data_IF_097709978770
#
_entry.id   IF_097709978770
#
_cell.length_a   1.000
_cell.length_b   1.000
_cell.length_c   1.000
_cell.angle_alpha   90.00
_cell.angle_beta   90.00
_cell.angle_gamma   90.00
#
_symmetry.space_group_name_H-M   'P 1'
#
loop_
_entity.id
_entity.type
_entity.pdbx_description
1 polymer ?
#
# COMPACT_ATOMS: atom_id res chain seq x y z
N UNK A 1 -21.63 -59.43 31.98
CA UNK A 1 -22.76 -58.44 31.48
C UNK A 1 -22.03 -57.14 31.49
N UNK A 2 -22.28 -56.59 30.30
CA UNK A 2 -21.79 -55.13 30.43
C UNK A 2 -20.41 -54.61 30.33
N UNK A 3 -19.91 -53.63 29.53
CA UNK A 3 -20.11 -52.91 28.32
C UNK A 3 -19.68 -51.47 28.77
N UNK A 4 -18.78 -51.06 27.56
CA UNK A 4 -19.10 -49.74 26.93
C UNK A 4 -18.17 -48.87 27.87
N UNK A 5 -17.87 -47.74 27.21
CA UNK A 5 -17.59 -47.75 25.73
C UNK A 5 -16.74 -45.97 25.39
N UNK A 6 -15.50 -46.21 24.76
CA UNK A 6 -14.13 -45.67 24.50
C UNK A 6 -15.10 -43.90 23.60
N UNK A 7 -15.41 -43.18 24.18
CA UNK A 7 -16.03 -41.87 23.31
C UNK A 7 -15.09 -41.11 23.17
N UNK A 8 -14.48 -42.01 22.04
CA UNK A 8 -13.53 -40.78 20.74
C UNK A 8 -14.00 -39.82 20.70
N UNK A 9 -13.93 -38.12 20.56
CA UNK A 9 -14.89 -36.83 19.83
C UNK A 9 -13.76 -37.09 19.07
N UNK A 10 -15.14 -36.45 17.98
CA UNK A 10 -14.44 -36.05 16.34
C UNK A 10 -14.03 -34.92 16.73
N UNK A 11 -12.82 -35.03 15.20
CA UNK A 11 -12.41 -33.88 14.74
C UNK A 11 -13.20 -33.14 13.70
N UNK A 12 -13.16 -31.84 14.48
CA UNK A 12 -13.62 -30.86 13.55
C UNK A 12 -12.63 -30.59 12.62
N UNK A 13 -13.28 -31.15 11.07
CA UNK A 13 -12.66 -31.00 9.97
C UNK A 13 -12.85 -28.98 10.14
N UNK A 14 -12.40 -28.53 9.65
CA UNK A 14 -11.95 -26.79 9.33
C UNK A 14 -12.56 -26.70 8.11
N UNK A 15 -13.07 -26.24 7.63
CA UNK A 15 -13.72 -25.87 6.08
C UNK A 15 -12.48 -24.99 5.76
N UNK A 16 -11.12 -25.73 4.92
CA UNK A 16 -10.29 -25.11 4.15
C UNK A 16 -10.91 -23.88 2.78
N UNK A 17 -11.03 -22.28 3.60
CA UNK A 17 -11.53 -21.39 2.68
C UNK A 17 -10.42 -21.62 1.50
N UNK A 18 -10.28 -21.13 0.10
CA UNK A 18 -9.16 -21.01 -0.76
C UNK A 18 -8.30 -20.10 -0.34
N UNK A 19 -7.37 -20.15 -0.04
CA UNK A 19 -6.63 -18.63 0.26
C UNK A 19 -5.73 -18.30 -1.10
N UNK A 20 -6.53 -16.98 -1.67
CA UNK A 20 -6.60 -16.16 -2.80
C UNK A 20 -4.93 -15.89 -2.40
N UNK A 21 -3.97 -15.77 -3.58
CA UNK A 21 -2.67 -15.55 -3.24
C UNK A 21 -2.10 -14.92 -4.35
N UNK A 22 -1.48 -13.51 -4.97
CA UNK A 22 -1.35 -12.77 -5.77
C UNK A 22 0.28 -12.79 -5.94
N UNK A 23 0.89 -12.71 -7.57
CA UNK A 23 2.44 -12.79 -7.84
C UNK A 23 2.88 -11.37 -7.32
N UNK A 24 4.21 -11.82 -6.98
CA UNK A 24 5.33 -10.55 -6.50
C UNK A 24 5.50 -10.37 -7.99
N UNK A 25 5.71 -9.49 -8.17
CA UNK A 25 6.35 -8.37 -9.50
C UNK A 25 8.12 -8.73 -9.87
N UNK A 26 8.40 -8.42 -8.01
CA UNK A 26 9.95 -8.57 -8.30
C UNK A 26 10.33 -9.77 -8.05
N UNK A 27 10.01 -10.60 -7.48
CA UNK A 27 10.43 -12.29 -7.21
C UNK A 27 9.67 -13.50 -7.93
N UNK A 28 9.21 -12.85 -8.72
CA UNK A 28 7.94 -13.68 -9.35
C UNK A 28 7.14 -15.03 -8.44
N UNK A 29 7.53 -14.92 -7.11
CA UNK A 29 6.71 -15.90 -6.30
C UNK A 29 5.24 -15.43 -5.72
N UNK A 30 3.98 -16.92 -4.92
CA UNK A 30 3.15 -15.97 -4.97
C UNK A 30 2.62 -16.13 -3.03
N UNK A 31 2.46 -15.14 -2.67
CA UNK A 31 2.18 -14.80 -1.31
C UNK A 31 0.46 -14.68 -0.86
N UNK A 32 0.03 -14.61 0.10
CA UNK A 32 -1.02 -14.00 0.74
C UNK A 32 -1.07 -12.67 0.42
N UNK A 33 -2.67 -12.28 0.38
CA UNK A 33 -2.89 -10.68 0.80
C UNK A 33 -1.85 -10.30 1.40
N UNK A 34 -2.06 -10.55 2.87
CA UNK A 34 -1.57 -9.82 4.23
C UNK A 34 -0.05 -9.92 4.13
N UNK A 35 0.34 -10.29 3.00
CA UNK A 35 2.14 -10.10 3.04
C UNK A 35 2.41 -9.60 1.52
N UNK A 36 1.37 -8.90 0.71
CA UNK A 36 1.62 -7.80 -0.29
C UNK A 36 1.44 -7.05 0.01
N UNK A 37 1.97 -5.89 -0.92
CA UNK A 37 1.79 -4.29 -0.86
C UNK A 37 0.99 -4.20 -2.75
N UNK A 38 0.18 -3.80 -2.53
CA UNK A 38 -0.27 -3.42 -3.95
C UNK A 38 0.16 -1.66 -4.18
N UNK A 39 0.81 -1.79 -5.06
CA UNK A 39 1.24 0.10 -5.24
C UNK A 39 0.04 0.97 -5.90
N UNK A 40 0.46 2.01 -4.97
CA UNK A 40 -0.77 2.79 -4.93
C UNK A 40 -1.25 3.77 -6.37
N UNK A 41 -0.20 2.95 -7.13
CA UNK A 41 -0.45 3.60 -8.60
C UNK A 41 -1.16 2.71 -9.67
N UNK A 42 -1.06 1.78 -9.63
CA UNK A 42 -1.25 0.65 -10.61
C UNK A 42 -1.64 -0.64 -10.04
N UNK A 43 -1.61 -1.74 -10.81
CA UNK A 43 -2.07 -3.00 -9.73
C UNK A 43 -1.34 -4.14 -9.99
N UNK A 44 0.04 -3.70 -9.60
CA UNK A 44 1.00 -4.63 -9.61
C UNK A 44 1.28 -4.70 -8.02
N UNK A 45 1.46 -5.91 -7.55
CA UNK A 45 1.54 -6.26 -6.09
C UNK A 45 3.09 -7.06 -5.83
N UNK A 46 3.71 -5.86 -4.74
CA UNK A 46 5.11 -6.84 -4.19
C UNK A 46 4.51 -7.55 -2.94
N UNK A 47 5.52 -8.35 -3.13
CA UNK A 47 5.90 -8.90 -1.28
C UNK A 47 6.33 -8.18 -0.55
N UNK A 48 6.10 -8.23 1.01
CA UNK A 48 6.99 -7.12 1.85
C UNK A 48 8.02 -7.27 2.06
N UNK A 49 8.86 -8.64 1.81
CA UNK A 49 10.18 -8.71 1.86
C UNK A 49 10.83 -7.62 0.55
N UNK A 50 10.28 -7.89 -0.99
CA UNK A 50 10.94 -7.56 -1.69
C UNK A 50 10.92 -5.64 -1.85
N UNK A 51 9.66 -5.24 -1.52
CA UNK A 51 9.14 -4.08 -0.97
C UNK A 51 10.28 -3.06 0.03
N UNK A 52 10.42 -4.12 0.83
CA UNK A 52 11.66 -3.70 2.05
C UNK A 52 12.78 -3.60 1.85
N UNK A 53 13.52 -4.36 0.68
CA UNK A 53 14.50 -4.66 -0.17
C UNK A 53 14.75 -3.30 -1.28
N UNK A 54 13.57 -3.36 -1.54
CA UNK A 54 14.27 -1.55 -2.52
C UNK A 54 13.99 -0.47 -1.75
N UNK A 55 13.32 -0.07 -0.63
CA UNK A 55 13.76 0.90 0.35
C UNK A 55 15.32 0.63 0.50
N UNK A 56 15.80 -0.19 1.22
CA UNK A 56 16.68 -0.20 1.76
C UNK A 56 18.18 -0.10 0.99
N UNK A 57 17.81 -0.54 -1.03
CA UNK A 57 18.34 -0.34 -1.23
C UNK A 57 18.88 1.26 -1.58
N UNK A 58 17.74 1.58 -2.25
CA UNK A 58 17.65 3.10 -2.06
C UNK A 58 18.52 3.73 -1.03
N UNK A 59 18.23 3.46 -0.13
CA UNK A 59 18.79 4.10 1.31
C UNK A 59 20.14 4.01 1.00
N UNK A 60 20.74 2.35 0.78
CA UNK A 60 22.14 2.76 0.80
C UNK A 60 23.15 2.89 -0.34
N UNK A 61 22.60 3.28 -1.46
CA UNK A 61 22.79 3.41 -2.83
C UNK A 61 22.07 4.44 -3.80
N UNK A 62 21.42 5.86 -3.46
CA UNK A 62 20.74 6.87 -3.85
C UNK A 62 21.38 6.63 -5.34
N UNK A 63 22.09 6.93 -5.34
CA UNK A 63 22.68 7.19 -6.74
C UNK A 63 22.04 6.17 -8.09
N UNK A 64 21.63 5.30 -7.38
CA UNK A 64 21.44 3.99 -8.55
C UNK A 64 19.69 3.55 -8.10
N UNK A 65 19.30 3.51 -6.81
CA UNK A 65 18.11 3.05 -6.72
C UNK A 65 17.03 4.12 -6.23
N UNK A 66 17.20 5.21 -6.46
CA UNK A 66 15.89 6.00 -5.71
C UNK A 66 16.09 7.19 -6.72
N UNK A 67 14.59 7.53 -6.96
CA UNK A 67 13.61 6.87 -5.98
C UNK A 67 12.87 5.71 -6.26
N UNK A 68 12.13 4.78 -4.94
CA UNK A 68 11.50 3.36 -5.47
C UNK A 68 10.40 4.08 -6.23
N UNK A 69 10.05 3.43 -7.25
CA UNK A 69 8.95 3.59 -8.13
C UNK A 69 8.37 2.28 -8.43
N UNK A 70 6.97 2.36 -9.31
CA UNK A 70 6.53 1.22 -9.25
C UNK A 70 6.21 1.70 -10.97
N UNK A 71 6.31 1.08 -12.31
CA UNK A 71 5.86 1.76 -13.38
C UNK A 71 6.68 3.12 -13.49
N UNK A 72 5.56 4.12 -13.52
CA UNK A 72 6.04 5.36 -13.43
C UNK A 72 5.72 6.58 -12.59
N UNK A 73 5.65 5.64 -11.20
CA UNK A 73 5.36 6.60 -10.11
C UNK A 73 6.24 6.23 -8.82
N UNK A 74 6.22 7.03 -7.83
CA UNK A 74 6.92 7.06 -6.81
C UNK A 74 6.13 5.88 -5.85
N UNK A 75 6.57 5.00 -5.37
CA UNK A 75 5.92 4.30 -3.99
C UNK A 75 6.57 5.09 -2.80
N UNK A 76 5.17 5.85 -2.58
CA UNK A 76 5.69 6.41 -1.04
C UNK A 76 5.84 6.16 0.09
N UNK A 77 7.28 6.56 1.16
CA UNK A 77 7.36 5.57 2.16
C UNK A 77 6.51 5.45 3.03
N UNK A 78 5.36 6.38 3.34
CA UNK A 78 4.13 6.13 4.34
C UNK A 78 3.51 4.68 3.91
N UNK A 79 3.51 4.39 2.51
CA UNK A 79 2.69 3.27 2.59
C UNK A 79 4.18 1.21 2.95
N UNK A 80 4.78 1.70 3.36
CA UNK A 80 6.01 1.19 3.96
C UNK A 80 6.26 1.21 5.32
N UNK A 81 6.09 2.03 5.67
CA UNK A 81 6.42 2.28 7.00
C UNK A 81 6.32 1.82 7.99
N UNK A 82 4.97 1.08 7.69
CA UNK A 82 5.11 -0.47 8.83
C UNK A 82 5.81 -1.68 8.57
N UNK A 83 6.56 -1.22 7.50
CA UNK A 83 7.29 -2.51 7.23
C UNK A 83 8.44 -2.41 7.47
N UNK A 84 9.22 -1.36 7.57
CA UNK A 84 10.27 -0.42 7.69
C UNK A 84 10.75 -0.13 9.24
N UNK A 85 12.08 -0.21 9.67
CA UNK A 85 12.32 0.73 10.87
C UNK A 85 11.67 1.91 10.82
N UNK A 86 11.77 2.83 12.01
CA UNK A 86 11.55 3.84 12.51
C UNK A 86 12.81 4.65 11.78
N UNK A 87 14.14 4.21 11.78
CA UNK A 87 15.52 5.09 11.67
C UNK A 87 15.44 4.89 9.85
N UNK A 88 14.96 3.58 9.10
CA UNK A 88 14.81 3.40 7.85
C UNK A 88 13.76 4.67 7.00
N UNK A 89 12.51 4.55 7.60
CA UNK A 89 11.48 5.98 7.50
C UNK A 89 12.19 7.03 7.18
N UNK A 90 12.85 7.12 8.12
CA UNK A 90 13.68 8.94 8.53
C UNK A 90 14.75 9.03 7.65
N UNK A 91 15.28 7.95 7.70
CA UNK A 91 16.65 7.97 6.33
C UNK A 91 16.21 7.98 4.88
N UNK A 92 15.26 7.40 4.24
CA UNK A 92 14.27 7.53 3.41
C UNK A 92 13.75 8.89 2.90
N UNK A 93 13.06 9.47 3.98
CA UNK A 93 12.59 10.93 4.11
C UNK A 93 13.22 11.75 3.69
N UNK A 94 14.53 11.62 4.38
CA UNK A 94 15.64 12.92 4.27
C UNK A 94 16.34 12.64 2.56
N UNK A 95 16.10 11.51 2.15
CA UNK A 95 16.74 11.28 0.77
C UNK A 95 15.52 12.23 -0.18
N UNK A 96 14.50 11.80 -0.07
CA UNK A 96 13.41 12.49 -0.83
C UNK A 96 13.60 14.34 -0.59
N UNK A 97 13.77 14.80 0.58
CA UNK A 97 13.75 16.05 0.73
C UNK A 97 15.77 16.37 -0.18
N UNK A 98 16.39 15.54 0.34
CA UNK A 98 18.26 16.12 -0.41
C UNK A 98 17.99 16.22 -2.06
N UNK A 99 16.74 15.03 -2.74
CA UNK A 99 17.10 15.18 -3.91
C UNK A 99 16.05 15.66 -4.35
N UNK A 100 15.17 16.26 -3.84
CA UNK A 100 14.03 17.45 -4.43
C UNK A 100 12.86 16.04 -4.75
N UNK A 101 12.24 15.36 -4.32
CA UNK A 101 11.63 14.31 -5.01
C UNK A 101 10.18 14.86 -4.76
N UNK A 102 9.62 15.08 -5.90
CA UNK A 102 7.81 15.98 -6.04
C UNK A 102 7.03 14.70 -5.02
N UNK A 103 6.93 15.36 -3.65
CA UNK A 103 5.54 14.88 -2.82
C UNK A 103 4.63 14.49 -3.77
N UNK A 104 3.90 13.68 -3.89
CA UNK A 104 2.51 13.43 -4.43
C UNK A 104 1.37 13.74 -4.18
N UNK A 105 1.37 14.92 -3.51
CA UNK A 105 0.48 15.51 -2.66
C UNK A 105 -1.20 15.28 -2.89
N UNK A 106 -1.61 14.86 -2.31
CA UNK A 106 -3.72 15.21 -2.50
C UNK A 106 -4.09 16.48 -2.10
N UNK A 107 -4.22 16.91 -3.09
CA UNK A 107 -5.23 18.65 -2.54
C UNK A 107 -6.68 18.79 -3.31
N UNK A 108 -7.25 18.72 -1.75
CA UNK A 108 -8.51 19.15 -2.31
C UNK A 108 -9.28 19.38 -3.67
N UNK A 109 -9.79 18.83 -4.30
CA UNK A 109 -10.51 19.44 -6.07
C UNK A 109 -11.03 20.57 -6.14
N UNK A 110 -12.21 20.89 -4.45
CA UNK A 110 -12.72 22.08 -4.95
C UNK A 110 -11.61 23.24 -5.11
N UNK A 111 -11.99 24.29 -5.89
CA UNK A 111 -10.62 25.02 -6.39
C UNK A 111 -10.35 26.54 -5.52
N UNK A 112 -11.52 26.63 -4.50
CA UNK A 112 -11.94 27.72 -3.22
C UNK A 112 -11.31 27.06 -1.94
N UNK A 113 -10.90 25.89 -1.64
CA UNK A 113 -10.13 25.08 -0.56
C UNK A 113 -8.91 24.74 -1.17
N UNK A 114 -8.88 23.65 -1.90
CA UNK A 114 -7.45 22.89 -2.27
C UNK A 114 -6.21 23.09 -0.96
N UNK A 115 -6.82 22.83 0.09
CA UNK A 115 -6.36 22.03 1.39
C UNK A 115 -5.36 21.01 0.90
N UNK A 116 -4.45 20.49 1.62
CA UNK A 116 -3.68 19.16 2.10
C UNK A 116 -4.79 18.33 1.69
N UNK A 117 -4.92 17.08 1.45
CA UNK A 117 -5.34 15.85 2.30
C UNK A 117 -4.26 15.13 3.13
N UNK A 118 -3.93 14.67 4.05
CA UNK A 118 -3.15 14.07 4.35
C UNK A 118 -3.27 12.64 4.03
N UNK A 119 -2.47 11.59 4.07
CA UNK A 119 -2.43 9.94 3.76
C UNK A 119 -3.06 9.48 4.42
N UNK A 120 -3.58 9.99 5.85
CA UNK A 120 -4.77 8.75 6.63
C UNK A 120 -5.61 9.37 6.16
N UNK A 121 -6.04 9.81 5.81
CA UNK A 121 -7.58 10.48 5.45
C UNK A 121 -7.68 9.87 3.86
N UNK A 122 -6.77 9.30 3.15
CA UNK A 122 -6.94 8.90 2.04
C UNK A 122 -7.06 7.42 2.35
N UNK A 123 -8.50 6.67 2.05
CA UNK A 123 -8.54 5.12 2.29
C UNK A 123 -8.03 4.13 1.05
N UNK A 124 -7.79 3.29 1.24
CA UNK A 124 -7.31 2.29 0.62
C UNK A 124 -7.64 2.45 -1.31
N UNK A 125 -9.37 2.59 -1.44
CA UNK A 125 -9.79 2.81 -2.95
C UNK A 125 -9.53 4.21 -3.31
N UNK A 126 -8.32 4.40 -2.89
CA UNK A 126 -8.20 6.07 -3.40
C UNK A 126 -9.11 7.20 -3.23
N UNK A 127 -10.09 7.03 -2.02
CA UNK A 127 -10.59 8.10 -1.55
C UNK A 127 -10.26 8.76 -0.94
N UNK A 128 -9.75 10.14 -1.24
CA UNK A 128 -9.40 11.29 -0.14
C UNK A 128 -10.52 12.50 0.18
N UNK A 129 -10.45 12.42 1.51
CA UNK A 129 -11.30 13.21 2.58
C UNK A 129 -10.66 14.87 2.68
N UNK A 130 -11.13 15.67 2.37
CA UNK A 130 -10.85 16.91 3.05
C UNK A 130 -11.17 16.89 4.48
N UNK A 131 -10.24 17.04 5.34
CA UNK A 131 -10.84 17.72 6.94
C UNK A 131 -10.98 18.93 6.63
N UNK A 132 -11.14 19.79 6.01
CA UNK A 132 -11.76 21.55 5.94
C UNK A 132 -13.17 21.73 5.71
N UNK A 133 -13.46 20.77 4.74
CA UNK A 133 -14.77 21.13 3.66
C UNK A 133 -15.34 19.84 3.43
N UNK A 134 -14.78 18.85 3.97
CA UNK A 134 -15.35 17.29 3.84
C UNK A 134 -15.18 16.46 1.82
N UNK A 135 -15.15 17.61 1.47
CA UNK A 135 -14.65 16.93 -0.14
C UNK A 135 -14.59 16.02 -0.55
N UNK A 136 -14.91 15.07 -1.21
CA UNK A 136 -14.13 13.69 -1.43
C UNK A 136 -13.01 13.95 -3.15
N UNK A 137 -12.10 13.84 -3.13
CA UNK A 137 -11.13 13.67 -3.67
C UNK A 137 -10.85 12.46 -4.45
N UNK A 138 -10.25 11.94 -5.78
CA UNK A 138 -9.97 10.70 -5.91
C UNK A 138 -8.17 11.22 -6.00
N UNK A 139 -7.99 10.03 -5.56
CA UNK A 139 -6.64 10.17 -4.96
C UNK A 139 -5.68 9.36 -6.04
N UNK A 140 -5.78 9.21 -6.86
CA UNK A 140 -5.51 8.53 -8.20
C UNK A 140 -5.40 10.06 -9.16
N UNK A 141 -6.75 10.35 -10.26
CA UNK A 141 -6.94 11.18 -11.00
C UNK A 141 -6.62 13.28 -10.47
N UNK A 142 -6.51 13.22 -9.04
CA UNK A 142 -6.81 14.60 -7.71
C UNK A 142 -7.90 15.24 -8.27
N UNK A 143 -9.18 14.48 -9.33
CA UNK A 143 -10.10 15.48 -9.48
C UNK A 143 -11.48 14.85 -8.39
N UNK A 144 -12.83 15.30 -8.29
CA UNK A 144 -13.73 15.02 -7.76
C UNK A 144 -13.93 13.45 -7.47
N UNK A 145 -14.00 12.60 -6.24
CA UNK A 145 -14.14 11.36 -6.07
C UNK A 145 -15.37 10.64 -6.81
N UNK A 146 -14.74 9.47 -7.94
CA UNK A 146 -15.82 8.60 -8.18
C UNK A 146 -15.82 7.21 -8.02
N UNK A 147 -17.10 6.75 -8.84
CA UNK A 147 -16.95 5.20 -8.57
C UNK A 147 -16.57 4.84 -9.56
N UNK A 148 -15.76 4.02 -10.24
CA UNK A 148 -15.08 3.19 -11.24
C UNK A 148 -13.84 3.24 -11.34
N UNK A 149 -13.42 3.25 -12.68
CA UNK A 149 -12.33 3.41 -13.20
C UNK A 149 -12.20 4.84 -13.54
N UNK A 150 -11.24 6.14 -13.25
CA UNK A 150 -10.65 7.19 -13.74
C UNK A 150 -10.49 6.94 -15.20
N UNK A 151 -11.72 7.71 -16.10
CA UNK A 151 -11.99 7.60 -17.48
C UNK A 151 -12.36 8.88 -17.60
N UNK A 152 -10.90 10.23 -17.51
CA UNK A 152 -11.22 11.25 -18.47
C UNK A 152 -12.57 12.22 -17.73
N UNK A 153 -12.85 11.97 -16.40
CA UNK A 153 -13.66 13.12 -15.64
C UNK A 153 -13.06 13.95 -14.92
#
# INVERSE_FOLDING_TARGET
MAGGDSQSRPRKSSQGGRVVKFQCVVCVDKYRVNKMIQSPNCMHFLCSTCVKGLFRRAIRNPEVAFPVQCCNANIPVETVCGLLSGAECVEYSSLVEDYDIPVDNTYCHISTCREIIPPFSISRDSRAECLKCHSLTCGVCKRGWHKGPCTHW
#
